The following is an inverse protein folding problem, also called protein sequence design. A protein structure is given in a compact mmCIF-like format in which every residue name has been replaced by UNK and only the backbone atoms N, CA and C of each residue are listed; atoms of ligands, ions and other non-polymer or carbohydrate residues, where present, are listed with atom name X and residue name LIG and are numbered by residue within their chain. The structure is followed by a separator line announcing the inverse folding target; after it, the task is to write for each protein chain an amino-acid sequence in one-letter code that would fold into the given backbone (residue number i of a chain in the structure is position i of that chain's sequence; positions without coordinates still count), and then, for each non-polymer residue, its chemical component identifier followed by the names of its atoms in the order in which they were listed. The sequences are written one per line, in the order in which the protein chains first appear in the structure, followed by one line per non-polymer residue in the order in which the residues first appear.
data_IF_580387808187
#
_entry.id   IF_580387808187
#
_cell.length_a   1.000
_cell.length_b   1.000
_cell.length_c   1.000
_cell.angle_alpha   90.00
_cell.angle_beta   90.00
_cell.angle_gamma   90.00
#
_symmetry.space_group_name_H-M   'P 1'
#
loop_
_entity.id
_entity.type
_entity.pdbx_description
1 polymer ?
#
# COMPACT_ATOMS: atom_id res chain seq x y z
N UNK A 1 -48.96 -35.77 -4.85
CA UNK A 1 -47.39 -34.66 -4.81
C UNK A 1 -46.38 -35.82 -5.08
N UNK A 2 -45.88 -35.36 -6.34
CA UNK A 2 -44.44 -36.39 -6.18
C UNK A 2 -43.36 -35.55 -5.71
N UNK A 3 -42.13 -36.34 -5.25
CA UNK A 3 -41.39 -36.33 -4.75
C UNK A 3 -40.44 -36.14 -5.51
N UNK A 4 -39.73 -35.02 -6.07
CA UNK A 4 -38.12 -34.99 -7.14
C UNK A 4 -36.96 -35.42 -6.47
N UNK A 5 -36.38 -36.18 -7.19
CA UNK A 5 -34.99 -36.09 -6.60
C UNK A 5 -34.07 -36.26 -5.74
N UNK A 6 -34.73 -37.36 -4.81
CA UNK A 6 -33.93 -37.61 -3.21
C UNK A 6 -33.04 -38.80 -3.62
N UNK A 7 -32.48 -39.39 -4.20
CA UNK A 7 -31.22 -40.62 -4.47
C UNK A 7 -30.39 -39.92 -4.04
N UNK A 8 -29.89 -40.31 -2.81
CA UNK A 8 -28.57 -40.31 -1.60
C UNK A 8 -27.26 -40.71 -2.09
N UNK A 9 -27.89 -42.16 -3.43
CA UNK A 9 -26.92 -42.54 -4.06
C UNK A 9 -25.99 -42.15 -5.06
N UNK A 10 -26.19 -40.93 -5.17
CA UNK A 10 -25.78 -40.25 -6.96
C UNK A 10 -24.69 -39.91 -6.52
N UNK A 11 -23.36 -40.75 -7.12
CA UNK A 11 -22.05 -40.37 -7.42
C UNK A 11 -21.75 -39.90 -8.97
N UNK A 12 -20.66 -38.91 -8.28
CA UNK A 12 -20.16 -37.89 -9.67
C UNK A 12 -18.81 -37.76 -8.99
N UNK A 13 -18.18 -37.44 -10.57
CA UNK A 13 -16.85 -37.18 -10.60
C UNK A 13 -16.62 -35.71 -9.63
N UNK A 14 -15.30 -36.03 -8.51
CA UNK A 14 -14.77 -34.52 -8.25
C UNK A 14 -14.00 -33.88 -8.77
N UNK A 15 -13.05 -34.53 -9.45
CA UNK A 15 -11.94 -33.68 -9.97
C UNK A 15 -12.89 -32.15 -11.02
N UNK A 16 -14.14 -31.97 -11.68
CA UNK A 16 -14.17 -31.29 -12.28
C UNK A 16 -15.25 -30.00 -11.30
N UNK A 17 -16.02 -30.48 -10.36
CA UNK A 17 -16.00 -30.04 -9.22
C UNK A 17 -15.73 -29.51 -8.94
N UNK A 18 -14.39 -29.66 -8.04
CA UNK A 18 -13.40 -29.34 -7.48
C UNK A 18 -13.14 -27.84 -8.18
N UNK A 19 -12.34 -27.39 -9.31
CA UNK A 19 -12.19 -26.62 -10.71
C UNK A 19 -13.14 -25.70 -10.14
N UNK A 20 -14.29 -25.78 -10.73
CA UNK A 20 -15.61 -24.57 -10.68
C UNK A 20 -16.33 -24.26 -8.98
N UNK A 21 -15.87 -25.24 -8.30
CA UNK A 21 -15.97 -24.73 -6.60
C UNK A 21 -14.75 -23.75 -5.75
N UNK A 22 -13.72 -23.99 -6.72
CA UNK A 22 -12.34 -23.12 -5.83
C UNK A 22 -12.22 -21.91 -6.74
N UNK A 23 -13.58 -21.32 -7.57
CA UNK A 23 -13.42 -20.35 -7.97
C UNK A 23 -14.08 -19.16 -6.63
N UNK A 24 -15.20 -20.49 -5.74
CA UNK A 24 -16.06 -19.47 -4.83
C UNK A 24 -16.31 -19.76 -3.64
N UNK A 25 -15.74 -21.11 -3.18
CA UNK A 25 -15.96 -21.81 -2.14
C UNK A 25 -14.96 -21.79 -1.02
N UNK A 26 -15.19 -21.28 0.05
CA UNK A 26 -13.94 -21.04 0.97
C UNK A 26 -12.94 -22.58 1.16
N UNK A 27 -11.51 -22.02 1.42
CA UNK A 27 -10.38 -23.27 1.85
C UNK A 27 -11.10 -24.65 2.36
N UNK A 28 -11.60 -24.41 3.60
CA UNK A 28 -11.83 -25.24 4.11
C UNK A 28 -13.07 -26.29 4.44
N UNK A 29 -14.15 -25.80 3.15
CA UNK A 29 -14.78 -26.66 2.96
C UNK A 29 -14.20 -27.37 1.42
N UNK A 30 -13.54 -26.67 1.05
CA UNK A 30 -12.47 -27.37 -0.41
C UNK A 30 -12.05 -28.49 0.23
N UNK A 31 -11.44 -28.65 1.56
CA UNK A 31 -10.47 -29.27 1.98
C UNK A 31 -11.32 -30.14 2.37
N UNK A 32 -12.19 -30.04 3.28
CA UNK A 32 -12.98 -31.20 3.57
C UNK A 32 -13.94 -31.70 2.54
N UNK A 33 -14.34 -31.27 1.60
CA UNK A 33 -14.88 -32.10 0.00
C UNK A 33 -13.68 -32.87 -0.53
N UNK A 34 -12.57 -32.45 -0.48
CA UNK A 34 -11.41 -33.49 -1.16
C UNK A 34 -11.33 -34.90 -0.12
N UNK A 35 -11.01 -34.54 0.98
CA UNK A 35 -10.77 -35.44 2.18
C UNK A 35 -11.90 -36.72 2.33
N UNK A 36 -13.21 -36.27 1.50
CA UNK A 36 -14.48 -36.86 1.24
C UNK A 36 -14.20 -37.45 0.25
N UNK A 37 -13.19 -37.42 -0.65
CA UNK A 37 -13.72 -38.11 -2.27
C UNK A 37 -13.14 -39.51 -1.62
N UNK A 38 -13.59 -40.89 -2.42
CA UNK A 38 -13.47 -42.02 -2.94
C UNK A 38 -12.84 -42.54 -3.59
N UNK A 39 -11.88 -44.08 -3.23
CA UNK A 39 -11.18 -44.52 -3.76
C UNK A 39 -11.35 -44.20 -5.89
N UNK A 40 -12.37 -44.09 -5.94
CA UNK A 40 -12.97 -43.53 -7.62
C UNK A 40 -12.61 -42.81 -7.66
N UNK A 41 -12.42 -41.90 -6.96
CA UNK A 41 -12.42 -40.28 -7.56
C UNK A 41 -13.74 -39.49 -7.26
N UNK A 42 -14.58 -40.30 -6.60
CA UNK A 42 -16.24 -39.87 -6.34
C UNK A 42 -16.32 -39.57 -5.65
N UNK A 43 -17.39 -37.94 -5.46
CA UNK A 43 -17.94 -37.69 -4.28
C UNK A 43 -19.64 -37.95 -4.31
N UNK A 44 -20.32 -38.06 -3.39
CA UNK A 44 -21.82 -38.44 -3.29
C UNK A 44 -22.39 -36.42 -2.83
N UNK A 45 -23.95 -36.87 -3.35
CA UNK A 45 -24.82 -35.43 -2.89
C UNK A 45 -25.03 -35.19 -1.25
N UNK A 46 -24.66 -36.65 -0.06
CA UNK A 46 -24.68 -36.43 0.72
C UNK A 46 -23.72 -35.69 0.85
N UNK A 47 -22.49 -36.24 0.65
CA UNK A 47 -21.19 -35.11 1.38
C UNK A 47 -21.14 -33.65 1.33
N UNK A 48 -21.90 -33.05 0.04
CA UNK A 48 -21.81 -31.94 -0.44
C UNK A 48 -22.96 -30.79 1.25
N UNK A 49 -24.10 -31.91 1.14
CA UNK A 49 -25.04 -31.26 2.00
C UNK A 49 -24.76 -31.09 3.11
N UNK A 50 -24.11 -32.69 3.52
CA UNK A 50 -23.34 -32.08 5.24
C UNK A 50 -22.05 -31.41 5.31
N UNK A 51 -21.92 -30.98 4.40
CA UNK A 51 -21.01 -29.49 4.29
C UNK A 51 -21.46 -28.49 4.19
N UNK A 52 -22.93 -28.22 4.21
CA UNK A 52 -23.57 -27.15 4.31
C UNK A 52 -23.46 -26.49 2.83
N UNK A 53 -23.55 -27.28 1.72
CA UNK A 53 -23.87 -26.77 0.43
C UNK A 53 -25.27 -27.24 0.14
N UNK A 54 -26.51 -26.72 -0.72
CA UNK A 54 -27.00 -26.96 -0.98
C UNK A 54 -27.42 -27.56 -2.90
N UNK A 55 -27.53 -29.21 -2.71
CA UNK A 55 -26.98 -30.02 -3.94
C UNK A 55 -28.41 -30.67 -4.07
N UNK A 56 -28.52 -30.80 -5.58
CA UNK A 56 -29.82 -31.31 -6.09
C UNK A 56 -29.54 -31.86 -7.32
N UNK A 57 -29.88 -33.11 -7.76
CA UNK A 57 -29.40 -33.86 -9.12
C UNK A 57 -30.79 -33.61 -9.58
N UNK A 58 -31.00 -33.27 -10.99
CA UNK A 58 -32.00 -33.55 -11.88
C UNK A 58 -32.15 -34.67 -12.46
N UNK A 59 -32.63 -35.86 -12.86
CA UNK A 59 -32.73 -36.75 -13.22
C UNK A 59 -32.69 -36.86 -14.40
N UNK A 60 -33.79 -36.20 -14.99
CA UNK A 60 -34.69 -35.20 -16.22
C UNK A 60 -33.69 -35.12 -17.39
N UNK A 61 -32.77 -33.78 -16.57
CA UNK A 61 -32.07 -33.39 -17.33
C UNK A 61 -30.61 -33.73 -17.04
N UNK A 62 -30.54 -34.62 -16.51
CA UNK A 62 -28.85 -35.05 -16.14
C UNK A 62 -27.84 -34.04 -15.77
N UNK A 63 -28.57 -33.10 -14.65
CA UNK A 63 -28.02 -31.96 -14.18
C UNK A 63 -27.51 -32.01 -12.70
N UNK A 64 -26.49 -31.68 -12.32
CA UNK A 64 -25.75 -31.58 -10.92
C UNK A 64 -26.13 -30.27 -10.75
N UNK A 65 -27.05 -29.36 -10.05
CA UNK A 65 -27.04 -28.54 -9.38
C UNK A 65 -26.71 -28.09 -7.94
N UNK A 66 -26.18 -27.40 -7.94
CA UNK A 66 -25.08 -27.23 -6.41
C UNK A 66 -25.26 -25.65 -6.27
N UNK A 67 -26.26 -24.56 -5.27
CA UNK A 67 -25.98 -23.49 -4.65
C UNK A 67 -25.41 -23.33 -3.46
N UNK A 68 -24.31 -22.73 -4.14
CA UNK A 68 -22.92 -22.20 -2.77
C UNK A 68 -23.69 -20.90 -1.60
N UNK A 69 -24.14 -21.54 -0.52
CA UNK A 69 -25.28 -20.52 0.51
C UNK A 69 -23.99 -19.29 0.71
N UNK A 70 -24.15 -18.61 0.77
CA UNK A 70 -22.97 -17.05 0.94
C UNK A 70 -22.35 -17.37 2.40
N UNK A 71 -22.50 -18.08 3.59
CA UNK A 71 -21.48 -18.27 4.47
C UNK A 71 -21.21 -19.19 4.19
N UNK A 72 -20.77 -19.76 2.96
CA UNK A 72 -19.91 -21.32 2.18
C UNK A 72 -18.65 -20.16 1.37
N UNK A 73 -19.24 -19.36 1.12
CA UNK A 73 -18.40 -18.39 -0.49
C UNK A 73 -16.96 -17.70 0.17
N UNK A 74 -15.84 -17.71 -0.06
CA UNK A 74 -14.90 -17.11 0.06
C UNK A 74 -15.00 -15.76 0.56
N UNK A 75 -14.36 -15.28 1.00
CA UNK A 75 -14.17 -13.61 1.41
C UNK A 75 -13.88 -12.99 0.43
N UNK A 76 -14.74 -12.10 -0.33
CA UNK A 76 -14.46 -11.18 -1.51
C UNK A 76 -13.57 -10.00 -0.51
N UNK A 77 -11.88 -10.09 -1.34
CA UNK A 77 -11.80 -9.01 -0.60
C UNK A 77 -11.55 -7.57 -1.01
N UNK A 78 -11.49 -6.38 -0.99
CA UNK A 78 -11.82 -4.79 -1.54
C UNK A 78 -10.62 -4.13 -1.33
N UNK A 79 -9.54 -3.85 -2.24
CA UNK A 79 -8.67 -2.82 -1.86
C UNK A 79 -9.02 -2.03 -2.09
N UNK A 80 -9.40 -0.52 -1.55
CA UNK A 80 -9.52 0.91 -1.95
C UNK A 80 -8.59 1.53 -2.79
N UNK A 81 -6.93 1.42 -2.06
CA UNK A 81 -5.91 1.53 -3.31
C UNK A 81 -5.45 0.40 -3.71
N UNK A 82 -4.83 1.22 -5.35
CA UNK A 82 -4.30 -0.11 -5.87
C UNK A 82 -2.84 0.03 -5.71
N UNK A 83 -2.41 -1.27 -5.33
CA UNK A 83 -1.36 -1.44 -4.51
C UNK A 83 -0.63 -2.32 -5.11
N UNK A 84 0.68 -1.68 -5.72
CA UNK A 84 1.53 -2.08 -7.11
C UNK A 84 2.06 -1.51 -7.71
N UNK A 85 3.11 -1.57 -8.39
CA UNK A 85 3.81 -0.76 -9.54
C UNK A 85 2.90 -0.40 -10.61
N UNK A 86 2.47 0.54 -10.75
CA UNK A 86 1.39 0.74 -12.14
C UNK A 86 1.60 0.49 -13.24
N UNK A 87 0.76 -0.07 -13.90
CA UNK A 87 1.05 -0.83 -15.70
C UNK A 87 2.18 0.16 -16.38
N UNK A 88 2.06 1.60 -16.30
CA UNK A 88 2.93 2.23 -16.77
C UNK A 88 4.62 2.07 -16.36
N UNK A 89 4.83 1.36 -15.18
CA UNK A 89 6.25 1.32 -14.13
C UNK A 89 7.15 0.29 -15.64
N UNK A 90 6.52 -0.84 -15.56
CA UNK A 90 6.94 -1.70 -16.52
C UNK A 90 7.70 -0.86 -17.85
N UNK A 91 7.41 0.36 -18.04
CA UNK A 91 7.91 0.93 -19.40
C UNK A 91 8.94 2.29 -18.90
N UNK A 92 9.10 2.73 -17.41
CA UNK A 92 9.62 3.75 -17.25
C UNK A 92 11.31 4.10 -17.09
N UNK A 93 11.56 4.91 -18.37
CA UNK A 93 12.19 5.12 -18.29
C UNK A 93 13.54 4.94 -17.16
N UNK A 94 14.59 4.13 -17.55
CA UNK A 94 15.80 3.24 -16.64
C UNK A 94 16.93 4.77 -16.01
N UNK A 95 17.19 4.95 -15.08
CA UNK A 95 17.71 6.52 -15.06
C UNK A 95 19.27 5.88 -16.01
N UNK A 96 19.73 6.92 -16.67
CA UNK A 96 21.06 7.38 -17.26
C UNK A 96 22.13 6.64 -16.66
N UNK A 97 23.31 6.23 -17.17
CA UNK A 97 24.30 5.49 -16.99
C UNK A 97 25.00 6.42 -16.47
N UNK A 98 25.11 8.03 -16.85
CA UNK A 98 25.76 9.12 -16.56
C UNK A 98 24.75 10.73 -16.79
N UNK A 99 24.66 11.14 -15.42
CA UNK A 99 23.52 12.54 -15.93
C UNK A 99 24.42 13.60 -14.65
N UNK A 100 24.00 14.13 -14.65
CA UNK A 100 24.80 15.37 -13.68
C UNK A 100 24.17 16.48 -13.99
N UNK A 101 24.14 17.88 -12.86
CA UNK A 101 23.75 19.18 -13.07
C UNK A 101 24.42 19.67 -12.24
N UNK A 102 24.55 21.42 -12.49
CA UNK A 102 25.21 22.37 -11.44
C UNK A 102 23.86 23.59 -11.55
N UNK A 103 23.80 23.92 -9.93
CA UNK A 103 22.81 25.12 -9.82
C UNK A 103 23.63 25.92 -9.39
N UNK A 104 23.49 27.47 -10.11
CA UNK A 104 24.34 28.44 -9.65
C UNK A 104 23.76 29.33 -9.02
N UNK A 105 23.48 30.27 -8.26
CA UNK A 105 23.10 31.35 -7.32
C UNK A 105 23.25 31.96 -6.86
N UNK A 106 23.30 33.55 -7.76
CA UNK A 106 24.00 34.75 -7.33
C UNK A 106 23.13 35.71 -6.69
N UNK A 107 23.55 36.81 -5.99
CA UNK A 107 22.90 38.13 -5.33
C UNK A 107 23.84 39.06 -5.08
N UNK A 108 23.34 40.08 -5.45
CA UNK A 108 24.05 41.22 -4.64
C UNK A 108 23.65 42.95 -4.74
N UNK A 109 23.64 43.23 -3.96
CA UNK A 109 22.67 44.11 -2.90
C UNK A 109 23.24 45.38 -2.93
N UNK A 110 22.51 46.31 -3.19
CA UNK A 110 22.74 48.18 -3.26
C UNK A 110 22.36 48.37 -2.36
N UNK A 111 23.26 49.29 -1.54
CA UNK A 111 22.19 49.85 -0.14
C UNK A 111 22.13 51.35 -0.32
N UNK A 112 21.44 52.04 0.04
CA UNK A 112 21.17 53.68 0.12
C UNK A 112 20.77 54.04 0.88
N UNK A 113 21.11 54.92 1.58
CA UNK A 113 20.72 55.40 3.10
C UNK A 113 20.88 56.99 3.07
N UNK A 114 20.05 57.95 3.73
CA UNK A 114 20.04 59.26 3.67
C UNK A 114 20.55 59.71 4.82
N UNK A 115 20.59 58.90 6.04
CA UNK A 115 21.38 59.66 6.92
C UNK A 115 23.08 59.36 7.22
N UNK A 116 24.01 60.08 7.84
CA UNK A 116 24.93 59.91 8.03
C UNK A 116 25.43 58.78 8.71
N UNK A 117 26.73 58.10 8.01
CA UNK A 117 26.68 56.71 9.43
C UNK A 117 26.68 55.48 8.65
N UNK A 118 25.78 54.83 7.86
CA UNK A 118 25.49 53.78 7.58
C UNK A 118 26.58 53.33 6.41
N UNK A 119 26.88 52.15 6.22
CA UNK A 119 27.77 51.10 5.00
C UNK A 119 27.28 51.65 3.62
N UNK A 120 26.54 52.52 2.98
CA UNK A 120 26.20 52.58 1.86
C UNK A 120 26.99 52.26 0.64
N UNK A 121 26.25 51.94 -0.40
CA UNK A 121 26.87 51.28 -1.76
C UNK A 121 26.93 49.79 -1.93
N UNK A 122 27.74 49.47 -3.08
CA UNK A 122 27.82 48.12 -3.34
C UNK A 122 27.87 47.15 -1.96
N UNK A 123 27.23 45.92 -1.67
CA UNK A 123 26.89 45.42 -0.54
C UNK A 123 28.33 43.75 -1.25
N UNK A 124 28.87 42.92 -0.62
CA UNK A 124 29.52 41.41 -1.31
C UNK A 124 28.12 41.03 -1.97
N UNK A 125 29.02 40.94 -3.42
CA UNK A 125 28.66 39.55 -4.05
C UNK A 125 28.61 38.37 -3.44
N UNK A 126 26.98 37.36 -3.35
CA UNK A 126 27.20 36.80 -2.97
C UNK A 126 27.02 35.34 -3.83
N UNK A 127 27.24 33.97 -4.37
CA UNK A 127 27.49 33.21 -5.21
C UNK A 127 27.25 31.74 -4.36
N UNK A 128 26.30 30.94 -4.96
CA UNK A 128 26.04 29.60 -4.02
C UNK A 128 25.82 28.93 -5.20
N UNK A 129 27.46 27.85 -5.22
CA UNK A 129 26.82 26.48 -6.25
C UNK A 129 26.55 25.14 -5.39
N UNK A 130 25.95 24.81 -6.47
CA UNK A 130 25.13 22.87 -5.75
C UNK A 130 25.55 21.89 -7.32
N UNK A 131 26.03 21.31 -6.69
CA UNK A 131 26.25 20.16 -8.14
C UNK A 131 25.84 18.71 -7.63
N UNK A 132 25.46 17.91 -8.63
CA UNK A 132 25.74 16.56 -8.66
C UNK A 132 26.02 15.96 -9.81
N UNK A 133 26.99 14.95 -9.59
CA UNK A 133 26.89 14.19 -11.02
C UNK A 133 26.84 12.44 -10.40
N UNK A 134 25.69 11.68 -11.50
CA UNK A 134 25.37 10.35 -10.78
C UNK A 134 26.49 10.08 -12.13
N UNK A 135 27.17 8.58 -11.86
CA UNK A 135 27.77 7.30 -13.10
C UNK A 135 27.36 6.44 -11.82
N UNK A 136 26.49 5.62 -12.86
CA UNK A 136 26.23 4.08 -12.88
C UNK A 136 25.56 3.85 -11.53
N UNK A 137 24.96 4.58 -11.07
CA UNK A 137 24.11 4.62 -9.72
C UNK A 137 24.86 4.93 -8.48
N UNK A 138 26.02 5.24 -8.74
CA UNK A 138 26.90 6.63 -7.50
C UNK A 138 26.70 8.34 -8.20
N UNK A 139 26.08 8.58 -6.90
CA UNK A 139 25.63 10.30 -6.92
C UNK A 139 27.01 10.95 -6.05
N UNK A 140 27.81 11.78 -6.41
CA UNK A 140 28.76 12.86 -5.77
C UNK A 140 27.79 13.97 -6.08
N UNK A 141 28.13 14.40 -4.61
CA UNK A 141 27.03 16.02 -4.65
C UNK A 141 27.42 16.46 -3.84
N UNK A 142 27.49 18.17 -3.83
CA UNK A 142 28.68 18.79 -3.34
C UNK A 142 28.46 20.61 -3.80
N UNK A 143 28.32 21.11 -2.31
CA UNK A 143 27.71 22.55 -2.37
C UNK A 143 29.23 23.54 -2.22
N UNK A 144 29.11 24.72 -2.68
CA UNK A 144 29.87 25.57 -2.02
C UNK A 144 29.46 26.88 -1.98
N UNK A 145 29.50 27.68 -1.11
CA UNK A 145 29.58 29.59 -1.14
C UNK A 145 30.40 30.64 -1.23
N UNK A 146 30.53 31.41 -2.41
CA UNK A 146 31.32 32.21 -1.96
C UNK A 146 30.85 33.80 -1.46
N UNK A 147 31.71 34.32 -0.75
CA UNK A 147 30.90 35.56 -0.02
C UNK A 147 32.10 36.50 -0.15
N UNK A 148 32.10 37.68 -1.19
CA UNK A 148 33.06 38.58 -1.15
C UNK A 148 33.42 39.35 0.24
N UNK A 149 35.09 39.58 0.25
CA UNK A 149 34.99 40.55 1.45
C UNK A 149 35.49 40.14 2.65
N UNK A 150 34.56 38.42 2.75
CA UNK A 150 35.04 37.79 4.13
C UNK A 150 36.25 37.05 3.95
N UNK A 151 36.61 36.43 4.70
CA UNK A 151 37.63 35.62 5.16
C UNK A 151 37.82 34.05 5.91
N UNK A 152 37.11 33.10 5.37
CA UNK A 152 37.43 32.87 3.90
C UNK A 152 36.24 33.36 2.91
N UNK A 153 36.72 33.91 1.47
CA UNK A 153 35.69 34.57 0.90
C UNK A 153 35.21 33.47 0.10
N UNK A 154 35.69 31.69 0.15
CA UNK A 154 34.94 30.40 -0.06
C UNK A 154 34.82 29.37 0.44
N UNK A 155 33.94 28.96 0.57
CA UNK A 155 33.07 28.31 1.78
C UNK A 155 32.82 26.73 1.30
N UNK A 156 33.27 25.62 1.67
CA UNK A 156 32.86 24.29 1.14
C UNK A 156 31.58 24.02 1.89
N UNK A 157 30.76 23.48 0.85
CA UNK A 157 29.63 23.07 2.20
C UNK A 157 29.50 21.88 1.66
N UNK A 158 28.89 21.14 2.09
CA UNK A 158 28.57 19.35 1.65
C UNK A 158 28.89 18.70 0.38
N UNK A 159 30.11 17.40 0.97
CA UNK A 159 30.39 16.80 -0.26
C UNK A 159 29.78 15.44 0.22
N UNK A 160 29.27 14.39 -0.81
CA UNK A 160 29.22 12.94 -0.34
C UNK A 160 28.88 12.82 -1.71
N UNK A 161 29.22 11.03 -1.24
CA UNK A 161 28.99 10.29 -2.69
C UNK A 161 27.73 9.41 -1.89
N UNK A 162 27.13 8.91 -2.72
CA UNK A 162 25.12 8.61 -2.42
C UNK A 162 25.30 7.31 -3.09
N UNK A 163 24.95 6.33 -2.71
CA UNK A 163 24.29 5.32 -3.56
C UNK A 163 23.00 4.47 -2.76
N UNK A 164 22.02 3.90 -4.05
CA UNK A 164 21.12 3.77 -3.45
C UNK A 164 20.81 2.58 -4.44
N UNK A 165 20.01 2.02 -3.24
CA UNK A 165 19.83 0.21 -3.89
C UNK A 165 18.43 0.05 -3.27
N UNK A 166 17.81 0.68 -4.20
CA UNK A 166 16.10 0.70 -4.17
C UNK A 166 15.09 -0.63 -4.04
N UNK A 167 15.74 -1.90 -3.91
CA UNK A 167 14.83 -2.98 -3.80
C UNK A 167 14.77 -3.79 -2.54
N UNK A 168 16.45 -3.04 -1.88
CA UNK A 168 15.96 -3.16 -0.37
C UNK A 168 15.63 -1.92 0.40
N UNK A 169 15.47 -0.95 -0.64
CA UNK A 169 15.43 -0.13 0.51
C UNK A 169 16.38 1.24 0.87
N UNK A 170 17.48 0.90 0.69
CA UNK A 170 18.60 1.23 1.64
C UNK A 170 19.41 2.33 0.31
N UNK A 171 19.94 3.35 1.61
CA UNK A 171 20.77 4.47 1.09
C UNK A 171 22.26 4.85 1.72
N UNK A 172 23.39 4.25 1.35
CA UNK A 172 24.28 4.15 1.89
C UNK A 172 24.89 5.73 1.20
N UNK A 173 25.18 6.43 2.11
CA UNK A 173 26.01 7.96 1.96
C UNK A 173 27.28 7.81 2.72
N UNK A 174 28.72 8.33 2.00
CA UNK A 174 29.88 8.73 2.34
C UNK A 174 30.39 9.71 2.30
N UNK A 175 30.81 10.85 3.29
CA UNK A 175 31.06 12.09 3.47
C UNK A 175 30.16 12.99 4.34
N UNK A 176 30.28 14.40 4.15
CA UNK A 176 29.39 15.08 4.94
C UNK A 176 27.83 14.52 5.47
N UNK A 177 27.62 14.38 6.24
CA UNK A 177 26.20 13.49 7.27
C UNK A 177 25.65 14.62 7.68
N UNK A 178 23.82 14.79 6.98
CA UNK A 178 22.85 14.94 7.94
C UNK A 178 22.30 13.49 8.36
N UNK A 179 22.52 13.58 9.91
CA UNK A 179 21.69 12.49 10.31
C UNK A 179 19.91 13.23 10.79
N UNK A 180 19.14 11.92 10.08
CA UNK A 180 17.48 12.08 10.32
C UNK A 180 16.91 12.20 12.02
N UNK A 181 16.91 13.10 12.75
CA UNK A 181 16.61 12.89 13.85
C UNK A 181 15.16 12.85 14.27
N UNK A 182 14.90 11.87 15.86
CA UNK A 182 13.74 12.01 16.32
C UNK A 182 13.61 12.73 17.13
N UNK A 183 11.82 13.19 17.83
CA UNK A 183 11.78 13.54 19.24
C UNK A 183 12.48 15.14 19.19
N UNK A 184 13.01 14.60 20.58
CA UNK A 184 14.17 15.85 21.07
C UNK A 184 15.69 15.91 20.61
N UNK A 185 15.97 14.83 20.26
CA UNK A 185 17.23 14.86 19.11
C UNK A 185 17.89 16.34 18.52
N UNK A 186 19.31 16.53 18.57
CA UNK A 186 19.33 17.70 17.85
C UNK A 186 20.92 17.24 16.95
N UNK A 187 20.48 17.14 15.33
CA UNK A 187 21.16 17.09 14.54
C UNK A 187 22.17 17.75 14.65
N UNK A 188 23.45 17.19 14.28
CA UNK A 188 24.96 17.70 14.27
C UNK A 188 25.54 17.06 13.16
N UNK A 189 25.84 18.11 11.79
CA UNK A 189 26.76 17.78 10.40
C UNK A 189 28.28 17.03 11.02
N UNK A 190 28.56 15.51 10.69
CA UNK A 190 28.84 14.62 11.08
C UNK A 190 29.81 13.99 9.53
N UNK A 191 31.48 14.02 9.72
CA UNK A 191 31.80 13.09 8.62
C UNK A 191 32.08 11.73 8.85
N UNK A 192 31.11 11.19 7.96
CA UNK A 192 31.18 9.59 7.99
C UNK A 192 30.60 8.96 7.13
N UNK A 193 30.29 7.49 7.63
CA UNK A 193 30.01 7.03 6.48
C UNK A 193 28.31 6.56 6.73
N UNK A 194 27.24 6.39 6.57
CA UNK A 194 25.76 6.20 6.92
C UNK A 194 25.13 4.75 6.27
N UNK A 195 24.49 3.94 6.50
CA UNK A 195 23.56 3.23 6.05
C UNK A 195 21.79 3.21 6.63
N UNK A 196 21.40 3.98 5.83
CA UNK A 196 19.51 4.01 6.15
C UNK A 196 19.17 3.61 5.58
N UNK A 197 17.36 3.07 5.96
CA UNK A 197 16.35 2.63 5.25
C UNK A 197 15.72 3.74 5.08
N UNK A 198 15.48 3.73 3.43
CA UNK A 198 14.96 5.17 2.90
C UNK A 198 13.56 4.62 2.14
N UNK A 199 12.49 4.12 2.69
CA UNK A 199 11.53 3.81 2.25
C UNK A 199 10.74 5.03 0.91
N UNK A 200 10.86 6.20 0.78
CA UNK A 200 11.34 6.83 -0.80
C UNK A 200 11.68 6.26 -1.76
N UNK A 201 12.89 5.53 -1.46
CA UNK A 201 12.91 4.40 -2.77
C UNK A 201 11.94 3.57 -3.35
N UNK A 202 10.67 3.16 -2.83
CA UNK A 202 10.09 2.39 -3.37
C UNK A 202 8.64 2.82 -3.23
N UNK A 203 8.37 3.96 -3.93
CA UNK A 203 7.08 4.67 -3.82
C UNK A 203 6.06 4.04 -3.49
N UNK A 204 5.49 2.74 -4.51
CA UNK A 204 4.65 1.96 -4.05
C UNK A 204 4.35 0.88 -3.54
N UNK A 205 5.72 0.70 -2.13
CA UNK A 205 5.36 -0.22 -1.30
C UNK A 205 4.64 0.48 -0.24
N UNK A 206 3.54 -0.23 0.16
CA UNK A 206 2.95 0.15 1.02
C UNK A 206 3.82 -0.91 2.86
N UNK A 207 4.00 1.20 3.04
CA UNK A 207 5.02 0.65 4.14
C UNK A 207 4.41 1.28 5.97
N UNK A 208 2.82 1.56 5.73
CA UNK A 208 1.65 1.80 6.76
C UNK A 208 1.14 0.65 7.16
N UNK A 209 0.64 0.21 8.31
CA UNK A 209 -0.15 -0.70 8.21
C UNK A 209 -1.77 -0.57 7.76
N UNK A 210 -2.34 -1.75 6.76
CA UNK A 210 -3.35 -1.62 5.92
C UNK A 210 -4.51 -1.51 7.01
N UNK A 211 -5.75 -0.63 7.23
CA UNK A 211 -6.79 -1.32 7.74
C UNK A 211 -7.70 -2.37 7.25
N UNK A 212 -8.51 -3.44 7.76
CA UNK A 212 -9.18 -4.68 7.02
C UNK A 212 -10.26 -4.42 8.14
N UNK A 213 -11.40 -4.48 7.49
CA UNK A 213 -12.53 -4.50 8.38
C UNK A 213 -13.47 -5.69 7.22
N UNK A 214 -13.79 -6.77 8.00
CA UNK A 214 -14.30 -7.54 7.45
C UNK A 214 -16.19 -8.00 8.11
N UNK A 215 -16.91 -8.00 7.48
CA UNK A 215 -18.06 -8.73 7.68
C UNK A 215 -19.10 -9.49 6.70
N UNK A 216 -20.16 -9.57 7.02
CA UNK A 216 -21.24 -10.60 6.52
C UNK A 216 -22.49 -9.34 5.84
N UNK A 217 -22.67 -10.27 4.44
CA UNK A 217 -23.44 -10.07 3.49
C UNK A 217 -24.79 -10.69 3.54
N UNK A 218 -26.21 -10.96 3.68
CA UNK A 218 -26.66 -11.63 3.52
C UNK A 218 -27.18 -11.72 2.03
N UNK A 219 -27.51 -10.47 1.70
CA UNK A 219 -27.97 -10.23 0.25
C UNK A 219 -26.72 -9.41 -0.61
N UNK A 220 -27.19 -9.14 -1.73
CA UNK A 220 -26.13 -8.16 -2.92
C UNK A 220 -26.48 -6.71 -2.29
N UNK A 221 -25.78 -6.19 -1.88
CA UNK A 221 -26.47 -4.92 -0.86
C UNK A 221 -25.70 -3.78 -1.51
N UNK A 222 -25.37 -2.83 -1.25
CA UNK A 222 -24.66 -1.12 -1.56
C UNK A 222 -24.39 -0.78 -0.72
N UNK A 223 -23.11 -0.99 -0.02
CA UNK A 223 -22.23 -0.14 1.02
C UNK A 223 -21.92 0.69 0.64
N UNK A 224 -21.71 2.13 1.43
CA UNK A 224 -21.16 3.21 1.70
C UNK A 224 -20.17 3.63 2.76
N UNK A 225 -19.11 3.69 2.88
CA UNK A 225 -17.84 3.52 3.46
C UNK A 225 -18.16 5.44 3.86
N UNK A 226 -17.83 5.45 4.65
CA UNK A 226 -18.02 7.13 5.65
C UNK A 226 -17.06 6.80 6.35
N UNK A 227 -15.91 8.05 6.31
CA UNK A 227 -14.74 8.29 7.48
C UNK A 227 -14.74 9.68 8.42
N UNK A 228 -14.80 9.50 9.35
CA UNK A 228 -15.28 10.94 10.11
C UNK A 228 -16.46 11.52 9.90
N UNK A 229 -18.21 10.59 8.98
CA UNK A 229 -18.87 11.61 8.42
C UNK A 229 -18.96 12.11 7.38
N UNK A 230 -17.89 11.83 6.37
CA UNK A 230 -17.54 12.03 5.06
C UNK A 230 -17.73 10.82 4.03
N UNK A 231 -18.83 10.93 2.93
CA UNK A 231 -18.67 9.34 2.41
C UNK A 231 -17.57 9.60 1.24
N UNK A 232 -17.01 8.39 1.53
CA UNK A 232 -15.48 7.70 0.77
C UNK A 232 -15.42 7.11 -0.15
N UNK A 233 -16.49 5.99 -0.29
CA UNK A 233 -16.58 5.11 -1.38
C UNK A 233 -17.98 4.55 -1.45
N UNK A 234 -18.56 4.06 -2.25
CA UNK A 234 -19.41 3.46 -2.61
C UNK A 234 -19.40 1.94 -3.03
N UNK A 235 -19.55 0.70 -3.07
CA UNK A 235 -19.22 -0.38 -3.19
C UNK A 235 -20.72 -1.03 -3.36
N UNK A 236 -20.95 -1.85 -4.47
CA UNK A 236 -22.09 -2.94 -5.17
C UNK A 236 -21.13 -4.29 -4.81
N UNK A 237 -21.65 -4.47 -3.47
CA UNK A 237 -21.20 -5.80 -3.04
C UNK A 237 -21.66 -7.19 -3.36
N UNK A 238 -21.75 -8.02 -3.43
CA UNK A 238 -22.42 -9.73 -3.65
C UNK A 238 -22.60 -10.26 -2.09
N UNK A 239 -23.50 -11.11 -2.29
CA UNK A 239 -23.73 -11.85 -0.32
C UNK A 239 -22.69 -12.75 -0.02
N UNK A 240 -22.36 -12.76 0.95
CA UNK A 240 -21.34 -13.27 1.41
C UNK A 240 -20.38 -12.77 2.64
N UNK A 241 -19.10 -13.00 3.01
CA UNK A 241 -17.99 -12.33 3.53
C UNK A 241 -17.64 -11.49 2.56
N UNK A 242 -17.71 -10.38 3.48
CA UNK A 242 -16.96 -9.13 2.85
C UNK A 242 -15.48 -8.73 3.94
N UNK A 243 -14.14 -7.98 3.07
CA UNK A 243 -13.31 -7.54 3.58
C UNK A 243 -12.91 -6.58 2.75
N UNK A 244 -13.00 -5.48 2.99
CA UNK A 244 -12.81 -3.88 3.36
C UNK A 244 -11.46 -4.02 3.19
N UNK A 245 -10.27 -3.04 2.42
CA UNK A 245 -8.83 -2.79 3.08
C UNK A 245 -8.47 -1.48 2.53
N UNK A 246 -7.87 -1.21 3.22
CA UNK A 246 -6.76 0.49 2.82
C UNK A 246 -7.49 1.28 2.49
N UNK A 247 -8.22 1.89 3.67
CA UNK A 247 -9.25 2.80 3.51
C UNK A 247 -8.26 4.22 3.56
N UNK A 248 -8.59 5.31 2.92
CA UNK A 248 -7.75 6.46 3.41
C UNK A 248 -7.55 7.26 4.66
N UNK A 249 -7.51 6.07 5.54
CA UNK A 249 -7.22 6.84 7.19
C UNK A 249 -6.88 8.24 7.55
N UNK A 250 -6.63 9.20 7.60
CA UNK A 250 -6.17 10.26 8.93
C UNK A 250 -5.20 10.03 9.89
N UNK A 251 -3.73 10.70 9.66
CA UNK A 251 -3.34 9.83 10.95
C UNK A 251 -4.08 10.88 12.46
N UNK A 252 -4.36 9.68 13.33
CA UNK A 252 -4.79 9.74 14.84
C UNK A 252 -6.17 9.10 14.75
N UNK A 253 -7.24 9.07 15.62
CA UNK A 253 -8.25 8.70 15.84
C UNK A 253 -9.20 8.34 14.59
N UNK A 254 -9.39 8.02 13.81
CA UNK A 254 -10.40 7.90 12.63
C UNK A 254 -12.12 7.10 13.39
N UNK A 255 -13.25 7.58 12.83
CA UNK A 255 -14.49 6.66 13.13
C UNK A 255 -14.74 6.13 11.48
N UNK A 256 -14.96 5.31 11.54
CA UNK A 256 -14.47 4.02 10.17
C UNK A 256 -16.91 3.92 10.23
N UNK A 257 -17.77 4.63 9.53
CA UNK A 257 -19.13 3.72 9.52
C UNK A 257 -19.34 3.08 7.76
N UNK A 258 -19.51 2.09 8.00
CA UNK A 258 -20.64 1.42 6.63
C UNK A 258 -22.21 1.29 7.01
N UNK A 259 -22.62 1.91 6.00
CA UNK A 259 -24.07 2.18 5.68
C UNK A 259 -24.28 0.91 4.70
N UNK A 260 -25.18 -0.25 5.00
CA UNK A 260 -24.99 -1.09 3.97
C UNK A 260 -27.04 -0.82 3.44
N UNK A 261 -26.67 -1.24 2.44
CA UNK A 261 -28.54 -0.66 1.84
C UNK A 261 -28.68 -2.01 0.71
N UNK A 262 -29.41 -2.60 1.57
CA UNK A 262 -29.79 -4.24 0.76
C UNK A 262 -30.79 -3.69 -0.55
N UNK A 263 -31.64 -4.88 -1.50
CA UNK A 263 -31.93 -4.66 -2.22
C UNK A 263 -33.58 -4.15 -2.43
N UNK A 264 -33.83 -4.75 -1.05
CA UNK A 264 -35.23 -3.62 -0.62
C UNK A 264 -35.36 -2.42 0.18
N UNK A 265 -34.18 -2.08 0.55
CA UNK A 265 -34.14 -0.97 1.26
C UNK A 265 -33.71 -0.80 2.27
N UNK A 266 -33.87 -2.14 3.01
CA UNK A 266 -33.06 -1.88 4.61
C UNK A 266 -31.63 -1.24 4.61
N UNK A 267 -31.34 -0.99 5.68
CA UNK A 267 -30.24 -0.13 6.29
C UNK A 267 -29.68 -0.37 7.28
N UNK A 268 -28.53 -0.81 7.28
CA UNK A 268 -27.46 -1.14 8.45
C UNK A 268 -26.56 -0.16 8.92
N UNK A 269 -26.17 0.06 9.80
CA UNK A 269 -24.91 0.48 10.04
C UNK A 269 -24.24 -0.09 10.88
N UNK A 270 -22.77 -0.34 10.50
CA UNK A 270 -21.38 -0.63 11.04
C UNK A 270 -20.33 0.08 11.58
N UNK A 271 -20.57 0.68 13.24
CA UNK A 271 -19.13 0.98 13.29
C UNK A 271 -17.86 0.45 13.36
N UNK A 272 -17.04 1.12 13.36
CA UNK A 272 -15.55 0.45 13.58
C UNK A 272 -14.76 1.63 13.76
N UNK A 273 -13.76 1.57 15.18
CA UNK A 273 -12.82 2.41 15.92
C UNK A 273 -12.02 2.08 15.30
N UNK A 274 -10.64 3.13 14.41
CA UNK A 274 -9.96 3.40 13.42
C UNK A 274 -8.90 3.71 14.39
N UNK A 275 -7.36 3.46 14.88
CA UNK A 275 -5.94 4.22 15.10
C UNK A 275 -5.32 4.21 14.29
N UNK A 276 -4.89 4.94 13.83
CA UNK A 276 -3.57 5.04 12.86
C UNK A 276 -2.70 5.98 12.89
N UNK A 277 -1.58 5.67 13.67
CA UNK A 277 -0.38 6.34 14.26
C UNK A 277 0.66 6.62 12.88
N UNK A 278 0.72 8.03 12.24
CA UNK A 278 1.75 7.92 11.12
C UNK A 278 2.91 7.44 11.66
N UNK A 279 3.87 7.06 12.13
CA UNK A 279 5.07 6.46 12.61
C UNK A 279 4.98 4.78 12.52
N UNK A 280 3.92 4.33 12.54
CA UNK A 280 3.82 2.57 12.49
C UNK A 280 4.00 2.38 10.96
N UNK A 281 5.11 1.39 11.30
CA UNK A 281 5.45 0.63 10.08
C UNK A 281 4.82 -0.48 10.19
N UNK A 282 4.55 -1.45 8.73
CA UNK A 282 3.96 -2.32 9.05
C UNK A 282 4.71 -3.37 9.26
N UNK A 283 4.13 -4.58 9.95
CA UNK A 283 4.47 -5.90 10.75
C UNK A 283 5.86 -6.60 9.73
N UNK A 284 6.86 -6.41 10.31
CA UNK A 284 8.10 -6.93 10.11
C UNK A 284 8.90 -5.81 9.05
N UNK A 285 8.29 -3.93 9.39
CA UNK A 285 9.90 -3.45 8.30
C UNK A 285 10.49 -2.86 9.63
N UNK A 286 12.07 -2.24 9.65
CA UNK A 286 12.46 -1.90 10.58
C UNK A 286 12.93 -0.61 9.57
N UNK A 287 12.99 0.61 10.51
CA UNK A 287 13.47 1.80 10.10
C UNK A 287 14.81 1.82 11.21
N UNK A 288 16.19 2.12 10.01
CA UNK A 288 17.04 2.50 11.05
C UNK A 288 17.71 3.36 10.13
N UNK A 289 18.55 4.31 11.21
CA UNK A 289 20.38 4.62 10.54
C UNK A 289 21.43 4.46 11.38
N UNK A 290 22.27 3.67 10.37
CA UNK A 290 23.77 3.46 11.31
C UNK A 290 24.53 3.77 10.53
#
# INVERSE_FOLDING_TARGET
MLSPGNIAAVRFQAAPLFTETAKILRSDIQQKLQAAVDSEGNLTLDVLRQNGLEATFDDRQLELRIQVPPVQRKTSIYNLREQGLPPEAENALRPSAMSGYINLRGGQDYLWSGTQGTATGRQPLQLNLEGALNWKGWVLEGSSTFTERTDPSWVRGDLRLVHDAPDQALRYVIGDLSVPVSGYQSSRPLLGVAVARNFSLQPYRVTRPISQFEFFLETPSKVEVLINGLPVQTLQLPAGRQDIRDLPLSGGINDVQLIITDAVGRVQRLDFPAAVARELLSTGLKQFCL
#
